data_IF_460643445735
#
_entry.id   IF_460643445735
#
_cell.length_a   1.000
_cell.length_b   1.000
_cell.length_c   1.000
_cell.angle_alpha   90.00
_cell.angle_beta   90.00
_cell.angle_gamma   90.00
#
_symmetry.space_group_name_H-M   'P 1'
#
loop_
_entity.id
_entity.type
_entity.pdbx_description
1 polymer ?
#
# COMPACT_ATOMS: atom_id res chain seq x y z
N UNK A 1 -0.41 -0.57 -62.27
CA UNK A 1 0.54 -0.70 -61.96
C UNK A 1 0.15 -1.84 -60.49
N UNK A 2 0.54 -2.77 -61.08
CA UNK A 2 0.51 -4.03 -59.84
C UNK A 2 1.64 -3.46 -58.80
N UNK A 3 0.94 -3.48 -57.51
CA UNK A 3 1.79 -3.26 -56.23
C UNK A 3 2.71 -4.41 -56.14
N UNK A 4 4.27 -4.66 -56.05
CA UNK A 4 4.68 -6.25 -56.06
C UNK A 4 4.83 -6.22 -54.38
N UNK A 5 3.76 -7.52 -54.23
CA UNK A 5 3.87 -7.97 -53.04
C UNK A 5 4.89 -8.55 -52.30
N UNK A 6 6.18 -8.64 -52.80
CA UNK A 6 7.33 -8.51 -52.35
C UNK A 6 8.05 -7.00 -51.42
N UNK A 7 7.79 -6.37 -51.68
CA UNK A 7 8.00 -4.74 -51.69
C UNK A 7 7.39 -4.60 -50.10
N UNK A 8 5.91 -5.03 -50.61
CA UNK A 8 4.87 -4.71 -48.79
C UNK A 8 5.68 -5.48 -47.94
N UNK A 9 6.11 -6.87 -48.07
CA UNK A 9 6.41 -7.42 -47.21
C UNK A 9 7.75 -7.05 -46.22
N UNK A 10 8.81 -6.83 -47.69
CA UNK A 10 9.75 -5.96 -46.87
C UNK A 10 9.65 -4.36 -46.02
N UNK A 11 8.87 -4.05 -46.70
CA UNK A 11 8.48 -2.36 -45.35
C UNK A 11 7.98 -2.64 -44.44
N UNK A 12 6.68 -3.70 -44.50
CA UNK A 12 6.16 -4.63 -42.91
C UNK A 12 7.02 -4.57 -41.33
N UNK A 13 8.36 -5.73 -42.55
CA UNK A 13 9.81 -6.48 -41.67
C UNK A 13 10.42 -5.26 -41.31
N UNK A 14 11.16 -3.93 -41.89
CA UNK A 14 11.35 -2.53 -41.25
C UNK A 14 10.82 -2.02 -41.04
N UNK A 15 9.35 -2.12 -40.76
CA UNK A 15 8.67 -0.53 -39.48
C UNK A 15 8.83 -1.79 -38.47
N UNK A 16 8.73 -3.04 -37.99
CA UNK A 16 8.34 -3.50 -37.18
C UNK A 16 10.12 -3.57 -36.68
N UNK A 17 11.21 -3.84 -37.17
CA UNK A 17 12.37 -3.61 -36.78
C UNK A 17 12.92 -2.36 -36.08
N UNK A 18 12.41 -1.27 -36.81
CA UNK A 18 12.72 0.13 -36.63
C UNK A 18 11.90 0.42 -35.42
N UNK A 19 10.64 0.14 -35.29
CA UNK A 19 9.92 -0.05 -34.40
C UNK A 19 10.37 -0.55 -32.28
N UNK A 20 11.50 -1.95 -32.51
CA UNK A 20 11.97 -1.90 -31.45
C UNK A 20 13.03 -1.22 -31.48
N UNK A 21 13.85 -0.42 -31.79
CA UNK A 21 14.81 0.44 -31.76
C UNK A 21 14.15 1.67 -30.76
N UNK A 22 13.01 1.77 -31.28
CA UNK A 22 12.48 3.16 -30.40
C UNK A 22 11.85 2.70 -28.79
N UNK A 23 11.46 1.79 -28.26
CA UNK A 23 10.78 0.92 -27.21
C UNK A 23 12.02 1.06 -26.39
N UNK A 24 13.67 0.97 -27.02
CA UNK A 24 14.65 0.67 -25.87
C UNK A 24 14.56 2.21 -24.81
N UNK A 25 14.41 3.49 -25.77
CA UNK A 25 14.99 4.60 -24.67
C UNK A 25 13.64 6.01 -24.34
N UNK A 26 12.68 5.16 -24.01
CA UNK A 26 12.00 6.03 -22.89
C UNK A 26 11.53 5.69 -21.53
N UNK A 27 12.60 5.16 -20.40
CA UNK A 27 12.64 4.83 -19.26
C UNK A 27 13.48 6.75 -18.71
N UNK A 28 12.77 7.30 -18.51
CA UNK A 28 13.27 8.06 -18.00
C UNK A 28 12.00 9.34 -17.19
N UNK A 29 11.80 8.87 -15.87
CA UNK A 29 10.96 9.42 -14.77
C UNK A 29 10.44 10.66 -14.37
N UNK A 30 9.24 9.93 -14.69
CA UNK A 30 7.70 10.40 -14.25
C UNK A 30 7.05 9.70 -13.33
N UNK A 31 7.90 8.68 -12.32
CA UNK A 31 6.69 7.81 -11.50
C UNK A 31 5.48 8.76 -10.62
N UNK A 32 4.92 9.39 -11.08
CA UNK A 32 3.64 9.45 -10.48
C UNK A 32 3.40 8.75 -9.79
N UNK A 33 3.75 8.54 -8.21
CA UNK A 33 3.49 7.58 -7.20
C UNK A 33 2.31 7.81 -6.79
N UNK A 34 0.87 7.43 -7.69
CA UNK A 34 -0.46 8.14 -6.95
C UNK A 34 -0.60 7.46 -5.23
N UNK A 35 -0.52 6.38 -5.14
CA UNK A 35 -0.09 5.98 -3.65
C UNK A 35 0.64 6.79 -2.49
N UNK A 36 1.71 7.05 -3.15
CA UNK A 36 2.78 8.05 -2.41
C UNK A 36 1.67 9.70 -2.28
N UNK A 37 1.13 10.28 -3.39
CA UNK A 37 0.60 11.21 -3.02
C UNK A 37 -0.72 11.38 -2.36
N UNK A 38 -1.40 9.91 -2.22
CA UNK A 38 -2.44 9.43 -1.07
C UNK A 38 -2.32 9.55 0.15
N UNK A 39 -1.22 8.86 0.36
CA UNK A 39 -0.59 8.40 1.80
C UNK A 39 -0.02 10.15 2.66
N UNK A 40 0.83 10.80 1.68
CA UNK A 40 0.74 12.28 2.15
C UNK A 40 -0.13 13.14 2.00
N UNK A 41 -1.50 13.25 1.93
CA UNK A 41 -2.64 13.97 1.66
C UNK A 41 -3.05 13.43 3.01
N UNK A 42 -3.31 12.16 2.93
CA UNK A 42 -4.05 11.17 4.08
C UNK A 42 -3.27 11.51 5.42
N UNK A 43 -2.02 11.44 5.36
CA UNK A 43 -1.38 11.71 6.62
C UNK A 43 -1.19 13.44 7.47
N UNK A 44 -1.40 14.24 6.05
CA UNK A 44 -1.60 15.41 6.62
C UNK A 44 -2.90 16.01 7.12
N UNK A 45 -3.91 14.86 6.76
CA UNK A 45 -5.53 15.21 7.48
C UNK A 45 -5.43 14.08 8.88
N UNK A 46 -4.67 12.98 8.71
CA UNK A 46 -4.88 12.64 10.42
C UNK A 46 -4.28 12.76 11.06
N UNK A 47 -2.81 13.24 10.87
CA UNK A 47 -1.93 13.81 11.94
C UNK A 47 -2.66 15.19 12.57
N UNK A 48 -3.85 15.78 12.31
CA UNK A 48 -4.58 16.74 12.80
C UNK A 48 -5.48 16.31 13.46
N UNK A 49 -6.15 15.06 13.60
CA UNK A 49 -6.96 13.81 13.98
C UNK A 49 -6.13 13.38 14.82
N UNK A 50 -4.98 13.38 15.07
CA UNK A 50 -4.34 12.13 16.13
C UNK A 50 -3.60 12.67 17.62
N UNK A 51 -4.17 13.99 17.43
CA UNK A 51 -4.41 14.60 18.58
C UNK A 51 -3.11 15.38 19.52
N UNK A 52 -3.01 15.44 21.01
CA UNK A 52 -1.77 15.19 21.19
C UNK A 52 -0.99 14.35 21.98
N UNK A 53 -1.94 13.08 21.97
CA UNK A 53 -1.48 11.80 22.15
C UNK A 53 -2.39 10.72 21.92
N UNK A 54 -2.28 9.80 21.22
CA UNK A 54 -3.36 9.03 20.90
C UNK A 54 -2.87 7.47 21.76
N UNK A 55 -4.17 7.26 21.88
CA UNK A 55 -3.98 6.58 23.34
C UNK A 55 -3.78 4.99 22.86
N UNK A 56 -3.81 4.59 21.48
CA UNK A 56 -3.13 3.23 20.70
C UNK A 56 -1.60 3.53 20.62
N UNK A 57 -1.06 2.03 20.44
CA UNK A 57 -0.13 1.68 19.70
C UNK A 57 -0.23 0.49 18.95
N UNK A 58 0.30 0.83 17.65
CA UNK A 58 1.20 1.99 17.10
C UNK A 58 0.06 2.96 16.84
N UNK A 59 0.11 4.49 16.52
CA UNK A 59 -0.90 5.91 16.25
C UNK A 59 -1.58 5.26 15.33
N UNK A 60 -2.54 5.97 15.15
CA UNK A 60 -3.53 5.98 14.08
C UNK A 60 -2.78 6.50 12.82
N UNK A 61 -1.77 7.27 12.66
CA UNK A 61 -0.39 7.63 11.83
C UNK A 61 -0.18 6.82 11.16
N UNK A 62 0.52 6.11 11.84
CA UNK A 62 1.40 4.78 11.71
C UNK A 62 0.94 3.78 11.94
N UNK A 63 -0.74 3.18 12.44
CA UNK A 63 -1.33 2.03 11.59
C UNK A 63 -1.84 2.24 10.20
N UNK A 64 -1.87 3.60 10.06
CA UNK A 64 -2.79 3.51 8.69
C UNK A 64 -1.42 3.31 7.87
N UNK A 65 -0.22 3.62 7.26
CA UNK A 65 0.97 3.45 6.61
C UNK A 65 1.13 1.65 6.91
N UNK A 66 1.36 1.64 7.96
CA UNK A 66 1.17 -0.01 8.02
C UNK A 66 0.14 -1.08 7.50
N UNK A 67 -0.91 -0.55 7.33
CA UNK A 67 -2.01 -1.23 6.41
C UNK A 67 -2.27 -0.70 4.86
N UNK A 68 -1.62 0.59 4.56
CA UNK A 68 -1.26 0.72 3.17
C UNK A 68 -0.60 -0.21 3.02
N UNK A 69 0.37 -0.55 3.27
CA UNK A 69 1.63 -1.60 3.42
C UNK A 69 1.29 -2.79 2.98
N UNK A 70 0.66 -3.39 4.03
CA UNK A 70 0.61 -4.75 3.68
C UNK A 70 -1.03 -4.72 3.17
N UNK A 71 -1.63 -3.79 2.74
CA UNK A 71 -2.76 -4.25 2.20
C UNK A 71 -3.37 -3.92 0.93
N UNK A 72 -2.63 -2.59 0.22
CA UNK A 72 -2.79 -1.50 -0.63
C UNK A 72 -4.05 -0.68 0.15
N UNK A 73 -3.89 0.45 -1.05
CA UNK A 73 -5.07 1.83 -0.90
C UNK A 73 -6.13 1.60 -0.45
N UNK A 74 -6.83 0.42 -0.99
CA UNK A 74 -8.55 0.30 -1.24
C UNK A 74 -8.43 -0.11 0.60
N UNK A 75 -8.14 -1.37 0.99
CA UNK A 75 -7.73 -2.02 1.96
C UNK A 75 -7.60 -1.43 3.20
N UNK A 76 -6.40 -0.75 3.30
CA UNK A 76 -5.60 0.36 4.27
C UNK A 76 -6.69 0.85 4.36
N UNK A 77 -7.28 1.86 3.39
CA UNK A 77 -7.82 2.83 3.92
C UNK A 77 -9.28 2.43 4.64
N UNK A 78 -9.47 1.14 4.50
CA UNK A 78 -10.81 0.23 5.08
C UNK A 78 -10.88 0.59 6.47
N UNK A 79 -9.36 -0.03 6.63
CA UNK A 79 -9.09 -0.72 7.89
C UNK A 79 -8.63 0.91 8.72
N UNK A 80 -8.46 1.61 8.04
CA UNK A 80 -7.93 3.11 9.27
C UNK A 80 -9.30 3.61 9.05
N UNK A 81 -10.50 3.78 8.55
CA UNK A 81 -11.93 4.26 8.93
C UNK A 81 -12.16 3.49 10.15
N UNK A 82 -11.97 2.04 9.68
CA UNK A 82 -12.68 1.30 10.53
C UNK A 82 -12.61 1.08 12.31
N UNK A 83 -10.62 1.10 12.02
CA UNK A 83 -10.33 1.76 13.21
C UNK A 83 -10.49 2.72 13.99
N UNK A 84 -10.43 4.36 13.20
CA UNK A 84 -10.81 5.87 13.55
C UNK A 84 -12.65 5.67 14.07
N UNK A 85 -13.37 5.18 14.08
CA UNK A 85 -14.66 4.93 14.39
C UNK A 85 -14.79 4.53 15.61
N UNK A 86 -13.76 2.90 15.63
CA UNK A 86 -13.77 2.31 17.01
C UNK A 86 -13.27 2.23 18.39
N UNK A 87 -12.14 3.24 18.16
CA UNK A 87 -11.13 3.86 18.61
C UNK A 87 -11.08 4.88 20.18
N UNK A 88 -12.31 4.94 19.60
CA UNK A 88 -12.53 5.94 20.97
C UNK A 88 -13.97 5.18 21.67
N UNK A 89 -14.34 4.29 21.73
CA UNK A 89 -15.39 3.72 22.20
C UNK A 89 -15.09 2.25 23.25
N UNK A 90 -14.66 1.60 22.12
CA UNK A 90 -14.34 0.00 22.53
C UNK A 90 -13.37 -0.43 22.41
N UNK A 91 -12.44 -0.27 22.15
CA UNK A 91 -10.90 -0.69 22.16
C UNK A 91 -10.37 -0.44 23.49
N UNK A 92 -11.16 0.05 24.51
CA UNK A 92 -10.11 0.07 25.85
C UNK A 92 -10.51 -1.35 26.54
N UNK A 93 -11.98 -1.87 26.88
CA UNK A 93 -12.54 -2.66 27.16
C UNK A 93 -11.83 -4.01 26.37
N UNK A 94 -11.25 -4.38 25.48
CA UNK A 94 -10.95 -5.43 24.73
C UNK A 94 -9.63 -6.08 24.21
N UNK A 95 -8.81 -4.58 23.46
CA UNK A 95 -7.39 -4.67 23.62
C UNK A 95 -6.30 -4.97 24.52
N UNK A 96 -5.18 -5.68 24.64
CA UNK A 96 -4.33 -5.65 25.58
C UNK A 96 -3.75 -4.44 25.79
N UNK A 97 -2.89 -3.96 26.62
CA UNK A 97 -2.61 -2.49 27.79
C UNK A 97 -1.43 -2.68 27.08
N UNK A 98 -0.35 -2.03 26.77
CA UNK A 98 0.83 -1.99 26.76
C UNK A 98 1.54 -1.31 27.66
N UNK A 99 2.58 -1.32 28.23
CA UNK A 99 3.84 0.17 28.65
C UNK A 99 4.62 0.27 27.22
N UNK A 100 4.33 1.66 26.97
CA UNK A 100 4.77 2.68 25.75
C UNK A 100 5.36 3.83 26.23
N UNK A 101 7.05 4.15 26.37
CA UNK A 101 7.27 5.11 26.78
C UNK A 101 6.46 5.72 27.78
N UNK A 102 6.54 4.92 29.05
CA UNK A 102 6.26 6.19 30.08
C UNK A 102 4.60 6.09 30.57
N UNK A 103 3.70 5.40 29.67
CA UNK A 103 2.20 5.34 29.65
C UNK A 103 1.96 4.40 28.73
N UNK A 104 0.47 3.92 29.79
CA UNK A 104 -0.27 2.61 29.13
C UNK A 104 -0.95 2.64 27.71
N UNK A 105 -0.64 2.04 27.08
CA UNK A 105 -1.30 2.54 25.80
C UNK A 105 -2.01 1.11 25.33
N UNK A 106 -3.33 1.33 24.47
CA UNK A 106 -4.56 0.24 24.29
C UNK A 106 -3.39 -0.74 22.71
N UNK A 107 -3.23 -1.80 22.85
CA UNK A 107 -2.29 -2.26 21.40
C UNK A 107 -3.10 -2.72 20.96
N UNK A 108 -3.12 -2.02 19.71
CA UNK A 108 -4.18 -2.53 18.88
C UNK A 108 -3.21 -2.64 17.01
N UNK A 109 -2.37 -3.56 16.54
CA UNK A 109 -1.66 -3.60 15.84
C UNK A 109 -2.55 -4.23 14.04
N UNK A 110 -2.13 -3.69 12.91
CA UNK A 110 -3.09 -3.84 11.91
C UNK A 110 -3.39 -5.60 11.51
N UNK A 111 -2.65 -6.92 12.58
CA UNK A 111 -2.85 -8.15 12.60
C UNK A 111 -4.47 -7.68 13.37
N UNK A 112 -4.50 -7.56 14.63
CA UNK A 112 -5.68 -7.57 15.09
C UNK A 112 -6.85 -7.10 13.88
N UNK A 113 -6.78 -6.52 13.23
CA UNK A 113 -7.80 -5.88 12.43
C UNK A 113 -7.97 -6.78 11.06
N UNK A 114 -6.95 -7.13 10.57
CA UNK A 114 -7.19 -7.63 9.28
C UNK A 114 -7.64 -9.68 8.93
N UNK A 115 -7.79 -10.03 10.54
CA UNK A 115 -8.25 -11.19 10.28
C UNK A 115 -9.58 -11.40 9.77
N UNK A 116 -10.14 -10.75 9.72
CA UNK A 116 -11.73 -11.25 8.97
C UNK A 116 -11.31 -11.56 7.10
N UNK A 117 -10.72 -10.84 6.71
CA UNK A 117 -10.14 -10.97 4.96
C UNK A 117 -8.92 -11.15 4.76
N UNK A 118 -7.74 -11.26 5.62
CA UNK A 118 -5.81 -11.17 5.39
C UNK A 118 -6.08 -12.57 5.88
N UNK A 119 -5.66 -13.38 4.63
CA UNK A 119 -5.09 -14.64 5.28
C UNK A 119 -3.86 -14.86 5.53
N UNK A 120 -3.00 -15.04 6.47
CA UNK A 120 -1.38 -14.81 5.94
C UNK A 120 -0.66 -16.11 5.30
N UNK A 121 0.02 -15.81 4.46
CA UNK A 121 0.79 -17.08 3.55
C UNK A 121 1.51 -17.87 4.39
N UNK A 122 0.93 -19.10 4.58
CA UNK A 122 1.74 -20.37 5.22
C UNK A 122 2.83 -20.16 4.88
N UNK A 123 4.17 -19.83 5.67
CA UNK A 123 5.14 -20.01 5.36
C UNK A 123 5.36 -20.85 6.08
N UNK A 124 5.62 -21.93 5.46
CA UNK A 124 5.93 -23.66 5.71
C UNK A 124 7.64 -23.17 6.29
N UNK A 125 7.97 -23.81 7.65
CA UNK A 125 9.07 -23.63 7.99
C UNK A 125 10.09 -24.26 7.46
N UNK A 126 11.01 -23.53 6.28
CA UNK A 126 12.17 -23.89 6.33
C UNK A 126 13.32 -24.55 7.22
N UNK A 127 13.40 -25.51 7.77
CA UNK A 127 14.11 -26.21 8.29
C UNK A 127 15.79 -25.93 7.33
N UNK A 128 16.08 -25.90 8.31
CA UNK A 128 17.62 -25.19 7.58
C UNK A 128 18.35 -26.80 6.94
N UNK A 129 18.99 -26.35 6.03
CA UNK A 129 19.33 -27.40 4.94
C UNK A 129 21.32 -27.59 5.59
#
# INVERSE_FOLDING_TARGET
MGFNKRFIIFLTIAIIMLGKLGYAQDKRDTDFNPVGCFISGFWRHISKVDGKECPSYPPCSTYSILAFKKHGIVMGWLMTVDRLIHEGKEELTVSPMIYYHGRMKIYDPVENNDFWWYKPKKRYPRYCR
#
